data_IF_622816528103
#
_entry.id   IF_622816528103
#
_cell.length_a   1.000
_cell.length_b   1.000
_cell.length_c   1.000
_cell.angle_alpha   90.00
_cell.angle_beta   90.00
_cell.angle_gamma   90.00
#
_symmetry.space_group_name_H-M   'P 1'
#
loop_
_entity.id
_entity.type
_entity.pdbx_description
1 polymer ?
#
# COMPACT_ATOMS: atom_id res chain seq x y z
N UNK A 1 -3.45 -4.05 28.01
CA UNK A 1 -4.43 -5.62 28.00
C UNK A 1 -4.29 -6.19 26.84
N UNK A 2 -4.37 -7.16 26.38
CA UNK A 2 -4.08 -7.70 25.13
C UNK A 2 -5.64 -8.13 24.68
N UNK A 3 -6.19 -7.80 23.86
CA UNK A 3 -7.59 -7.62 23.14
C UNK A 3 -7.51 -9.26 22.21
N UNK A 4 -8.75 -10.28 23.03
CA UNK A 4 -7.84 -11.46 22.17
C UNK A 4 -8.44 -11.48 20.94
N UNK A 5 -9.21 -10.80 20.40
CA UNK A 5 -9.97 -10.64 18.90
C UNK A 5 -9.08 -9.84 17.82
N UNK A 6 -7.80 -9.54 18.55
CA UNK A 6 -6.90 -8.92 17.45
C UNK A 6 -6.33 -9.42 16.37
N UNK A 7 -6.03 -10.44 16.47
CA UNK A 7 -5.82 -11.03 15.23
C UNK A 7 -6.48 -11.45 14.43
N UNK A 8 -5.94 -10.78 13.25
CA UNK A 8 -6.23 -11.08 11.67
C UNK A 8 -5.59 -12.00 10.78
N UNK A 9 -6.63 -12.02 9.92
CA UNK A 9 -5.38 -12.97 8.47
C UNK A 9 -4.70 -13.88 9.04
N UNK A 10 -4.76 -14.86 9.86
CA UNK A 10 -3.75 -15.56 10.37
C UNK A 10 -2.55 -15.22 10.90
N UNK A 11 -1.93 -14.17 11.13
CA UNK A 11 -1.47 -13.23 12.06
C UNK A 11 -1.28 -14.28 13.20
N UNK A 12 -0.21 -13.87 14.03
CA UNK A 12 0.18 -14.82 15.37
C UNK A 12 -0.15 -13.45 16.60
N UNK A 13 -0.20 -12.76 16.10
CA UNK A 13 -0.58 -11.67 17.26
C UNK A 13 0.68 -11.14 17.85
N UNK A 14 2.11 -11.66 17.63
CA UNK A 14 2.77 -11.17 17.94
C UNK A 14 3.37 -9.95 17.99
N UNK A 15 3.85 -9.16 18.57
CA UNK A 15 4.02 -7.58 18.08
C UNK A 15 5.39 -7.25 19.01
N UNK A 16 6.27 -7.76 19.91
CA UNK A 16 7.84 -7.58 20.38
C UNK A 16 8.51 -7.61 19.50
N UNK A 17 9.30 -6.74 19.83
CA UNK A 17 9.21 -5.77 20.37
C UNK A 17 8.75 -4.17 20.30
N UNK A 18 7.49 -4.18 19.78
CA UNK A 18 6.63 -3.58 19.64
C UNK A 18 5.74 -2.86 20.24
N UNK A 19 5.38 -1.78 20.64
CA UNK A 19 3.81 -1.57 22.33
C UNK A 19 3.00 -2.10 21.29
N UNK A 20 1.89 -2.47 22.23
CA UNK A 20 0.76 -2.99 21.59
C UNK A 20 -0.19 -1.14 21.46
N UNK A 21 -0.85 -1.18 21.01
CA UNK A 21 -1.96 -0.70 20.13
C UNK A 21 -3.31 -0.83 20.61
N UNK A 22 -4.18 -0.72 21.75
CA UNK A 22 -5.32 -1.57 22.03
C UNK A 22 -6.35 -0.53 22.08
N UNK A 23 -6.13 0.82 21.56
CA UNK A 23 -7.13 1.81 22.04
C UNK A 23 -6.90 3.04 20.64
N UNK A 24 -7.69 3.67 20.19
CA UNK A 24 -7.73 5.16 19.56
C UNK A 24 -8.29 6.12 19.82
N UNK A 25 -7.86 7.43 20.01
CA UNK A 25 -8.69 8.51 20.37
C UNK A 25 -9.45 8.68 18.94
N UNK A 26 -11.25 9.09 19.40
CA UNK A 26 -11.82 9.25 18.55
C UNK A 26 -11.91 10.93 18.36
N UNK A 27 -11.51 11.33 19.13
CA UNK A 27 -10.68 13.47 19.35
C UNK A 27 -10.08 13.54 18.01
N UNK A 28 -10.94 14.64 17.39
CA UNK A 28 -9.93 15.29 16.63
C UNK A 28 -9.29 16.28 16.67
N UNK A 29 -8.17 16.48 16.01
CA UNK A 29 -7.43 17.63 16.75
C UNK A 29 -6.19 18.02 15.33
N UNK A 30 -5.79 19.41 15.15
CA UNK A 30 -4.63 19.63 14.23
C UNK A 30 -3.58 19.29 14.79
N UNK A 31 -2.96 18.95 13.65
CA UNK A 31 -0.91 18.50 13.94
C UNK A 31 -0.40 18.72 12.70
N UNK A 32 0.49 19.58 13.10
CA UNK A 32 1.47 19.41 11.89
C UNK A 32 2.11 18.76 11.67
N UNK A 33 2.58 18.22 10.30
CA UNK A 33 3.64 16.84 10.16
C UNK A 33 4.95 17.43 9.21
N UNK A 34 5.67 17.37 9.35
CA UNK A 34 6.36 17.41 8.11
C UNK A 34 7.13 16.53 7.19
N UNK A 35 6.59 17.21 6.46
CA UNK A 35 6.43 16.85 4.85
C UNK A 35 7.72 16.86 3.69
N UNK A 36 8.36 15.77 2.75
CA UNK A 36 9.07 16.18 2.15
C UNK A 36 8.91 15.98 0.71
N UNK A 37 8.51 16.79 -0.22
CA UNK A 37 7.70 17.00 -1.10
C UNK A 37 9.17 16.70 -2.48
N UNK A 38 8.70 16.27 -3.46
CA UNK A 38 9.37 15.93 -4.80
C UNK A 38 8.45 16.71 -5.91
N UNK A 39 8.94 17.24 -6.71
CA UNK A 39 7.98 18.13 -7.79
C UNK A 39 8.81 18.37 -9.20
N UNK A 40 8.07 18.22 -9.92
CA UNK A 40 8.57 18.46 -11.69
C UNK A 40 7.44 19.23 -12.33
N UNK A 41 7.69 19.59 -13.49
CA UNK A 41 6.97 20.21 -14.58
C UNK A 41 5.45 19.49 -14.31
N UNK A 42 5.36 18.17 -14.06
CA UNK A 42 4.30 17.02 -14.69
C UNK A 42 3.65 16.98 -13.17
N UNK A 43 4.20 16.62 -12.22
CA UNK A 43 3.58 15.69 -10.85
C UNK A 43 4.42 16.57 -9.90
N UNK A 44 3.54 16.53 -8.38
CA UNK A 44 4.00 17.12 -7.32
C UNK A 44 3.29 15.83 -6.59
N UNK A 45 4.44 15.60 -4.94
CA UNK A 45 3.91 14.27 -4.61
C UNK A 45 4.59 14.62 -3.17
N UNK A 46 3.90 14.45 -2.48
CA UNK A 46 3.75 14.54 -0.53
C UNK A 46 4.61 13.17 0.03
N UNK A 47 5.62 13.41 0.65
CA UNK A 47 6.05 12.26 1.37
C UNK A 47 5.74 12.49 3.20
N UNK A 48 5.36 11.83 4.16
CA UNK A 48 5.32 11.89 5.32
C UNK A 48 6.29 11.36 5.93
N UNK A 49 7.46 11.31 6.53
CA UNK A 49 8.50 10.62 7.15
C UNK A 49 8.38 10.86 8.51
N UNK A 50 7.21 10.54 9.27
CA UNK A 50 6.67 10.99 10.57
C UNK A 50 5.62 9.99 10.12
N UNK A 51 4.98 9.43 9.29
CA UNK A 51 4.00 8.18 8.94
C UNK A 51 4.45 7.25 8.19
N UNK A 52 5.23 6.81 8.64
CA UNK A 52 6.10 5.19 8.20
C UNK A 52 6.43 5.65 6.79
N UNK A 53 7.10 6.65 6.21
CA UNK A 53 7.43 7.42 5.08
C UNK A 53 6.87 7.22 3.55
N UNK A 54 5.21 7.31 4.45
CA UNK A 54 3.83 7.12 2.99
C UNK A 54 4.02 7.88 1.78
N UNK A 55 3.97 7.83 0.58
CA UNK A 55 3.40 9.24 -0.04
C UNK A 55 2.04 9.26 0.11
N UNK A 56 1.87 10.61 0.74
CA UNK A 56 0.91 10.88 1.19
C UNK A 56 -0.57 11.48 0.03
N UNK A 57 -0.15 12.44 -0.64
CA UNK A 57 -0.63 12.66 -1.93
C UNK A 57 0.17 12.51 -3.25
N UNK A 58 -0.13 12.73 -4.35
CA UNK A 58 0.21 12.63 -5.54
C UNK A 58 -0.46 13.38 -7.09
N UNK A 59 0.01 14.48 -7.17
CA UNK A 59 -1.05 15.33 -8.03
C UNK A 59 -0.43 15.64 -9.02
N UNK A 60 -1.36 15.61 -9.90
CA UNK A 60 -0.97 15.36 -11.83
C UNK A 60 -1.64 16.79 -12.10
N UNK A 61 -0.31 17.83 -12.26
CA UNK A 61 -0.95 19.13 -12.91
C UNK A 61 -1.19 19.44 -14.26
N UNK A 62 -1.02 18.14 -15.18
CA UNK A 62 -1.63 18.37 -16.25
C UNK A 62 -3.34 18.14 -16.59
N UNK A 63 -4.03 17.47 -15.47
CA UNK A 63 -4.66 16.77 -15.16
C UNK A 63 -5.86 17.69 -14.52
N UNK A 64 -5.12 18.35 -13.26
CA UNK A 64 -5.29 19.10 -12.53
C UNK A 64 -6.42 18.09 -11.45
N UNK A 65 -5.35 16.93 -10.79
CA UNK A 65 -5.87 16.05 -9.67
C UNK A 65 -5.11 15.14 -9.21
N UNK A 66 -5.58 14.73 -8.02
CA UNK A 66 -4.97 13.81 -7.15
C UNK A 66 -4.78 12.85 -8.00
N UNK A 67 -3.89 11.82 -8.53
CA UNK A 67 -3.78 10.83 -8.66
C UNK A 67 -3.54 9.11 -7.63
N UNK A 68 -3.65 9.81 -6.92
CA UNK A 68 -3.34 8.94 -5.40
C UNK A 68 -4.53 9.64 -4.33
N UNK A 69 -5.35 8.76 -3.98
CA UNK A 69 -6.31 8.97 -3.00
C UNK A 69 -5.89 9.38 -1.88
N UNK A 70 -6.11 10.55 -1.08
CA UNK A 70 -5.66 10.79 0.21
C UNK A 70 -7.20 11.19 1.04
N UNK A 71 -6.93 11.00 2.33
CA UNK A 71 -7.62 11.34 3.38
C UNK A 71 -7.66 12.79 4.12
N UNK A 72 -8.63 13.67 4.20
CA UNK A 72 -7.83 14.84 4.99
C UNK A 72 -7.35 14.82 6.49
N UNK A 73 -8.54 13.70 7.05
CA UNK A 73 -8.21 13.57 8.42
C UNK A 73 -7.52 12.16 8.23
N UNK A 74 -6.34 12.16 8.81
CA UNK A 74 -5.23 10.86 9.16
C UNK A 74 -5.92 10.33 10.27
N UNK A 75 -6.82 9.25 10.10
CA UNK A 75 -7.72 8.64 11.16
C UNK A 75 -6.70 7.05 11.14
N UNK A 76 -5.68 6.70 11.94
CA UNK A 76 -5.10 5.06 12.62
C UNK A 76 -6.54 3.72 12.70
N UNK A 77 -6.69 3.10 11.96
CA UNK A 77 -7.53 2.08 12.32
C UNK A 77 -7.20 0.65 12.86
N UNK A 78 -7.72 0.19 14.06
CA UNK A 78 -7.05 -1.07 14.25
C UNK A 78 -7.39 -2.56 13.26
N UNK A 79 -6.24 -2.38 12.78
CA UNK A 79 -5.97 -3.18 10.97
C UNK A 79 -5.03 -3.94 11.17
N UNK A 80 -5.09 -5.48 10.58
CA UNK A 80 -4.06 -6.08 10.59
C UNK A 80 -3.15 -6.60 11.87
N UNK A 81 -2.31 -7.11 12.11
CA UNK A 81 -1.10 -7.69 13.04
C UNK A 81 -0.89 -6.77 14.08
N UNK A 82 -0.51 -5.90 13.80
CA UNK A 82 0.30 -5.21 14.77
C UNK A 82 -0.13 -3.87 15.21
N UNK A 83 -1.18 -3.41 14.83
CA UNK A 83 -2.04 -1.93 15.53
C UNK A 83 -2.77 -1.36 14.07
N UNK A 84 -2.57 0.02 14.30
CA UNK A 84 -3.32 1.31 13.50
C UNK A 84 -2.58 0.71 11.91
N UNK A 85 -3.67 0.83 10.72
CA UNK A 85 -3.37 1.36 9.66
C UNK A 85 -4.11 2.75 9.19
N UNK A 86 -3.66 3.16 8.14
CA UNK A 86 -4.16 4.68 8.34
C UNK A 86 -4.11 4.31 6.39
N UNK A 87 -5.23 4.71 6.07
CA UNK A 87 -5.77 4.14 4.56
C UNK A 87 -5.53 5.89 3.92
N UNK A 88 -5.47 5.71 2.64
CA UNK A 88 -4.81 6.94 1.35
C UNK A 88 -3.70 6.61 1.51
N UNK A 89 -3.04 7.80 0.37
CA UNK A 89 -1.86 7.63 0.25
C UNK A 89 -1.07 5.88 -0.59
N UNK A 90 0.15 5.99 -0.38
CA UNK A 90 0.41 5.14 -0.85
C UNK A 90 1.12 4.16 0.69
N UNK A 91 1.05 3.43 0.94
CA UNK A 91 1.42 2.33 1.84
C UNK A 91 3.06 0.94 1.60
N UNK A 92 3.98 1.56 2.22
CA UNK A 92 4.28 0.43 1.92
C UNK A 92 4.95 -0.29 3.01
N UNK A 93 5.04 -1.71 2.61
CA UNK A 93 5.04 -2.80 3.60
C UNK A 93 6.22 -3.69 3.74
N UNK A 94 6.82 -4.17 4.46
CA UNK A 94 7.48 -5.10 4.82
C UNK A 94 7.75 -5.13 6.53
N UNK A 95 8.23 -6.66 6.58
CA UNK A 95 9.09 -7.52 5.94
C UNK A 95 7.59 -8.55 5.94
N UNK A 96 6.83 -8.04 6.33
CA UNK A 96 5.06 -9.02 5.85
C UNK A 96 3.99 -7.99 6.33
N UNK A 97 2.78 -8.81 6.24
CA UNK A 97 1.63 -7.56 6.27
C UNK A 97 1.69 -5.93 6.65
N UNK A 98 0.97 -5.37 6.88
CA UNK A 98 1.30 -4.27 7.41
C UNK A 98 1.79 -3.92 8.26
N UNK A 99 2.94 -3.23 8.60
CA UNK A 99 4.42 -3.03 8.64
C UNK A 99 4.36 -2.10 10.08
N UNK A 100 4.53 -2.56 11.63
CA UNK A 100 3.98 -1.63 12.64
C UNK A 100 4.34 -0.29 12.68
N UNK A 101 5.51 0.25 11.54
CA UNK A 101 5.87 1.64 11.89
C UNK A 101 5.18 2.22 10.55
N UNK A 102 3.94 1.51 9.87
CA UNK A 102 3.02 2.20 8.94
C UNK A 102 2.12 3.71 9.37
N UNK A 103 2.64 3.93 11.02
CA UNK A 103 2.05 4.81 11.62
C UNK A 103 2.85 5.91 12.29
N UNK A 104 4.82 5.14 12.37
CA UNK A 104 5.47 5.86 13.24
C UNK A 104 6.53 6.24 12.41
N UNK A 105 7.61 7.20 12.50
CA UNK A 105 8.24 7.82 11.65
C UNK A 105 9.33 7.17 11.79
N UNK A 106 10.27 7.16 10.36
CA UNK A 106 11.16 6.39 9.89
C UNK A 106 12.17 7.58 9.42
N UNK A 107 13.62 7.08 9.01
CA UNK A 107 14.15 7.70 8.70
C UNK A 107 14.44 8.37 7.28
N UNK A 108 15.04 9.40 6.44
CA UNK A 108 14.69 9.46 5.32
C UNK A 108 15.84 10.50 4.87
N UNK A 109 16.71 10.61 3.85
CA UNK A 109 17.38 11.26 3.32
C UNK A 109 17.07 11.44 1.81
N UNK A 110 17.58 12.89 1.47
CA UNK A 110 17.72 12.95 0.05
C UNK A 110 18.91 13.19 -0.88
N UNK A 111 18.70 12.37 -2.05
CA UNK A 111 19.42 12.27 -2.91
C UNK A 111 19.57 13.06 -4.39
N UNK A 112 20.34 13.72 -4.88
CA UNK A 112 20.12 14.76 -6.11
C UNK A 112 21.23 13.57 -6.67
N UNK A 113 21.06 13.05 -8.36
CA UNK A 113 21.60 12.74 -9.11
C UNK A 113 22.08 13.67 -10.28
N UNK A 114 23.00 13.31 -10.66
CA UNK A 114 23.14 14.19 -11.69
C UNK A 114 22.53 14.84 -13.41
N UNK A 115 21.88 13.66 -13.96
CA UNK A 115 20.76 13.56 -15.11
C UNK A 115 19.66 14.57 -13.89
N UNK A 116 19.88 15.32 -13.27
CA UNK A 116 18.76 16.42 -12.45
C UNK A 116 17.67 15.29 -11.52
N UNK A 117 17.34 14.38 -11.32
CA UNK A 117 16.75 13.56 -10.88
C UNK A 117 16.63 13.62 -9.23
N UNK A 118 15.96 13.02 -8.38
CA UNK A 118 15.67 13.84 -7.18
C UNK A 118 14.77 12.36 -6.98
N UNK A 119 15.85 11.94 -5.69
CA UNK A 119 14.98 10.50 -4.86
C UNK A 119 14.91 11.01 -3.24
N UNK A 120 13.48 10.58 -2.53
CA UNK A 120 13.43 10.70 -1.47
C UNK A 120 13.74 9.21 -0.94
N UNK A 121 14.63 8.46 -0.52
CA UNK A 121 14.93 7.75 0.48
C UNK A 121 14.36 7.87 2.04
N UNK A 122 13.32 6.48 2.05
CA UNK A 122 13.03 6.38 3.22
C UNK A 122 12.73 4.98 3.69
N UNK A 123 13.39 4.70 5.00
CA UNK A 123 13.70 3.25 5.58
C UNK A 123 13.58 2.91 7.13
N UNK A 124 13.74 2.18 7.47
CA UNK A 124 13.96 2.36 8.97
C UNK A 124 14.92 0.25 9.13
N UNK A 125 15.09 -0.23 10.04
CA UNK A 125 16.01 -1.53 10.55
C UNK A 125 14.41 -1.65 11.48
N UNK A 126 14.10 -3.01 10.61
CA UNK A 126 12.78 -3.81 11.58
C UNK A 126 13.19 -4.74 12.61
N UNK A 127 12.88 -4.28 13.94
CA UNK A 127 13.39 -4.95 14.61
C UNK A 127 13.17 -6.66 15.34
N UNK A 128 11.77 -6.85 14.64
CA UNK A 128 11.39 -8.11 15.16
C UNK A 128 12.30 -9.32 13.89
N UNK A 129 12.33 -8.71 13.46
CA UNK A 129 13.20 -9.74 12.06
C UNK A 129 14.81 -9.30 11.58
N UNK A 130 14.85 -8.28 11.90
CA UNK A 130 16.27 -7.26 11.57
C UNK A 130 16.61 -7.55 10.36
N UNK A 131 15.46 -7.12 9.59
CA UNK A 131 16.17 -6.11 8.31
C UNK A 131 15.74 -5.06 8.27
N UNK A 132 16.47 -4.51 7.26
CA UNK A 132 16.87 -2.99 6.92
C UNK A 132 16.43 -2.63 5.80
N UNK A 133 15.39 -1.93 5.57
CA UNK A 133 14.21 -1.63 3.95
C UNK A 133 14.34 -0.16 3.67
N UNK A 134 14.98 0.16 2.71
CA UNK A 134 14.97 1.52 2.23
C UNK A 134 13.60 1.17 1.05
N UNK A 135 13.14 2.70 0.96
CA UNK A 135 11.71 2.81 -0.02
C UNK A 135 12.41 3.97 -0.65
N UNK A 136 12.99 4.19 -2.24
CA UNK A 136 12.83 5.31 -2.81
C UNK A 136 11.95 6.09 -3.15
N UNK A 137 11.89 6.99 -3.62
CA UNK A 137 10.75 7.61 -4.31
C UNK A 137 11.73 8.59 -5.20
N UNK A 138 11.30 8.45 -6.73
CA UNK A 138 12.72 9.44 -7.64
C UNK A 138 11.42 9.76 -8.75
N UNK A 139 11.71 10.73 -8.58
CA UNK A 139 11.08 12.38 -10.06
C UNK A 139 12.06 12.27 -11.01
N UNK A 140 12.11 11.93 -11.94
CA UNK A 140 12.95 12.78 -13.24
C UNK A 140 12.74 13.90 -13.65
N UNK A 141 12.82 14.90 -14.14
CA UNK A 141 12.36 16.18 -14.92
C UNK A 141 11.44 16.33 -16.09
N UNK A 142 11.53 15.27 -17.02
CA UNK A 142 11.04 14.98 -18.02
C UNK A 142 9.87 13.96 -18.01
N UNK A 143 9.55 13.66 -16.73
CA UNK A 143 8.46 12.25 -16.69
C UNK A 143 7.52 12.63 -15.72
N UNK A 144 6.68 12.62 -16.12
CA UNK A 144 4.87 12.45 -15.52
C UNK A 144 4.98 11.15 -14.32
N UNK A 145 6.08 10.30 -13.77
CA UNK A 145 5.88 9.27 -13.22
C UNK A 145 6.92 9.18 -12.30
N UNK A 146 6.44 8.54 -10.97
CA UNK A 146 7.22 8.23 -9.91
C UNK A 146 7.56 6.91 -10.03
N UNK A 147 8.88 7.02 -10.31
CA UNK A 147 9.58 5.96 -10.10
C UNK A 147 9.60 5.86 -8.46
N UNK A 148 9.95 4.49 -8.13
CA UNK A 148 9.85 3.61 -6.93
C UNK A 148 10.78 2.59 -6.74
N UNK A 149 11.75 2.21 -6.00
CA UNK A 149 12.36 1.38 -5.49
C UNK A 149 12.65 1.26 -4.27
N UNK A 150 12.95 -0.02 -4.21
CA UNK A 150 13.21 -1.26 -2.98
C UNK A 150 14.28 -1.52 -2.29
N UNK A 151 15.13 -1.31 -1.64
CA UNK A 151 16.04 -1.94 -1.20
C UNK A 151 16.25 -2.76 -0.11
N UNK A 152 16.54 -4.19 0.10
CA UNK A 152 16.44 -4.62 1.10
C UNK A 152 17.77 -5.60 1.79
N UNK A 153 18.15 -5.67 2.76
CA UNK A 153 19.41 -5.87 3.35
C UNK A 153 19.06 -6.74 4.81
N UNK A 154 19.26 -8.28 4.26
CA UNK A 154 20.00 -8.96 5.36
C UNK A 154 20.69 -9.38 6.31
N UNK A 155 21.07 -8.07 7.38
CA UNK A 155 21.96 -8.66 8.55
C UNK A 155 22.58 -9.94 9.43
N UNK A 156 21.61 -10.90 9.14
CA UNK A 156 21.25 -12.04 10.02
C UNK A 156 22.03 -12.79 9.47
N UNK A 157 22.64 -13.84 10.03
CA UNK A 157 23.33 -15.24 9.82
C UNK A 157 22.58 -16.11 9.25
N UNK A 158 21.52 -15.79 9.45
CA UNK A 158 20.25 -17.32 9.03
C UNK A 158 19.47 -16.14 7.92
N UNK A 159 18.85 -16.92 6.58
CA UNK A 159 18.21 -16.64 5.58
C UNK A 159 16.49 -16.02 6.40
N UNK A 160 16.08 -14.93 6.15
CA UNK A 160 14.74 -14.65 6.50
C UNK A 160 13.53 -14.32 5.25
N UNK A 161 12.39 -14.82 5.70
CA UNK A 161 11.19 -14.60 4.55
C UNK A 161 11.05 -13.30 4.78
N UNK A 162 10.78 -12.76 3.49
CA UNK A 162 10.35 -11.19 2.83
C UNK A 162 9.52 -11.36 2.16
N UNK A 163 8.47 -9.90 2.52
CA UNK A 163 7.20 -10.14 1.68
C UNK A 163 7.25 -7.96 1.58
N UNK A 164 7.76 -7.80 0.33
CA UNK A 164 7.47 -6.11 0.19
C UNK A 164 5.84 -5.94 -0.72
N UNK A 165 5.30 -5.26 -0.54
CA UNK A 165 4.41 -4.75 -1.41
C UNK A 165 3.57 -2.91 -0.70
N UNK A 166 3.09 -2.52 -1.95
CA UNK A 166 2.94 -1.11 -1.96
C UNK A 166 1.42 -1.01 -1.87
N UNK A 167 0.51 -0.48 -1.22
CA UNK A 167 -0.79 -0.36 -1.15
C UNK A 167 -1.33 0.82 -1.11
N UNK A 168 -1.40 1.39 -2.77
CA UNK A 168 -1.69 2.45 -3.37
C UNK A 168 -3.13 2.53 -3.03
N UNK A 169 -3.95 4.11 -3.10
CA UNK A 169 -4.89 3.91 -2.58
C UNK A 169 -5.95 4.56 -4.00
N UNK A 170 -6.38 4.41 -4.44
CA UNK A 170 -7.48 5.43 -5.84
C UNK A 170 -8.73 5.48 -5.50
N UNK A 171 -9.37 6.59 -5.97
CA UNK A 171 -10.15 7.36 -5.50
C UNK A 171 -11.59 6.30 -6.77
N UNK A 172 -11.97 5.81 -5.70
CA UNK A 172 -13.23 4.75 -6.14
C UNK A 172 -14.56 5.64 -6.94
N UNK A 173 -15.46 5.08 -7.22
CA UNK A 173 -16.47 5.14 -8.06
C UNK A 173 -17.16 4.40 -8.97
N UNK A 174 -18.55 4.87 -9.19
CA UNK A 174 -18.97 4.03 -10.29
C UNK A 174 -18.49 3.64 -11.53
N UNK A 175 -17.64 4.62 -12.01
CA UNK A 175 -17.36 4.11 -13.27
C UNK A 175 -15.80 3.57 -13.27
N UNK A 176 -15.11 3.30 -12.09
CA UNK A 176 -14.17 2.65 -11.79
C UNK A 176 -14.31 1.18 -12.43
N UNK A 177 -13.03 1.30 -12.82
CA UNK A 177 -12.78 -0.85 -13.61
C UNK A 177 -11.44 -0.76 -13.04
N UNK A 178 -11.03 -1.90 -12.43
CA UNK A 178 -9.89 -3.01 -13.05
C UNK A 178 -9.32 -3.18 -14.01
N UNK A 179 -7.96 -2.87 -14.55
CA UNK A 179 -7.74 -3.18 -15.75
C UNK A 179 -6.61 -4.48 -15.16
N UNK A 180 -6.65 -5.41 -15.25
CA UNK A 180 -5.27 -6.53 -15.19
C UNK A 180 -4.75 -6.83 -16.48
N UNK A 181 -3.53 -6.89 -16.64
CA UNK A 181 -2.68 -8.04 -17.84
C UNK A 181 -3.75 -8.90 -18.92
N UNK A 182 -3.83 -8.75 -19.69
CA UNK A 182 -4.67 -9.26 -20.90
C UNK A 182 -4.86 -10.73 -20.63
N UNK A 183 -3.38 -11.36 -20.04
CA UNK A 183 -3.22 -12.72 -19.86
C UNK A 183 -4.04 -13.49 -18.56
N UNK A 184 -4.44 -12.50 -18.06
CA UNK A 184 -5.41 -12.90 -16.61
C UNK A 184 -6.75 -12.83 -16.83
N UNK A 185 -7.75 -14.20 -16.94
CA UNK A 185 -8.58 -14.60 -17.36
C UNK A 185 -8.96 -15.38 -15.86
N UNK A 186 -8.54 -14.96 -14.81
CA UNK A 186 -9.63 -15.72 -13.31
C UNK A 186 -9.13 -14.68 -12.22
N UNK A 187 -9.62 -14.47 -11.39
CA UNK A 187 -9.32 -13.99 -9.80
C UNK A 187 -9.93 -14.98 -9.02
N UNK A 188 -9.68 -14.33 -7.76
CA UNK A 188 -9.84 -15.11 -6.33
C UNK A 188 -10.21 -14.37 -5.14
N UNK A 189 -10.93 -14.51 -4.37
CA UNK A 189 -11.45 -13.76 -3.20
C UNK A 189 -9.50 -13.88 -2.51
N UNK A 190 -9.60 -12.32 -1.81
CA UNK A 190 -8.13 -12.13 -0.83
C UNK A 190 -7.93 -12.72 0.07
N UNK A 191 -9.19 -14.23 0.24
CA UNK A 191 -8.67 -15.22 1.68
C UNK A 191 -9.09 -16.48 0.57
N UNK A 192 -8.71 -16.50 -0.28
CA UNK A 192 -8.35 -17.37 -1.43
C UNK A 192 -9.98 -18.61 -1.42
N UNK A 193 -10.76 -18.45 -0.88
CA UNK A 193 -11.93 -19.25 -0.63
C UNK A 193 -13.06 -19.15 -1.73
N UNK A 194 -13.03 -18.24 -3.00
CA UNK A 194 -13.46 -18.34 -3.65
C UNK A 194 -12.39 -18.21 -4.96
N UNK A 195 -13.06 -18.59 -6.19
CA UNK A 195 -12.43 -18.36 -7.72
C UNK A 195 -13.75 -18.08 -8.37
N UNK A 196 -13.16 -16.93 -9.41
CA UNK A 196 -14.40 -16.87 -10.73
C UNK A 196 -13.00 -16.42 -11.75
N UNK A 197 -13.49 -16.72 -13.07
CA UNK A 197 -13.44 -16.45 -14.16
C UNK A 197 -13.49 -14.51 -14.52
N UNK A 198 -12.48 -14.04 -15.07
CA UNK A 198 -12.51 -12.90 -15.75
C UNK A 198 -11.90 -12.25 -16.93
N UNK A 199 -12.93 -11.34 -17.48
CA UNK A 199 -13.29 -10.16 -16.52
C UNK A 199 -14.65 -11.01 -16.56
N UNK A 200 -15.11 -11.52 -17.00
CA UNK A 200 -17.04 -11.90 -16.88
C UNK A 200 -17.22 -12.92 -15.92
N UNK A 201 -18.03 -12.87 -14.90
CA UNK A 201 -18.02 -13.84 -14.04
C UNK A 201 -19.42 -14.44 -14.38
N UNK A 202 -19.62 -15.74 -14.51
CA UNK A 202 -20.93 -16.36 -15.37
C UNK A 202 -21.05 -17.63 -14.36
N UNK A 203 -20.79 -17.40 -13.21
CA UNK A 203 -21.48 -18.35 -11.98
C UNK A 203 -21.56 -18.07 -10.58
N UNK A 204 -21.49 -18.71 -9.45
CA UNK A 204 -21.31 -18.13 -8.26
C UNK A 204 -19.82 -17.61 -7.48
N UNK A 205 -19.47 -16.22 -7.72
CA UNK A 205 -18.29 -16.09 -6.75
C UNK A 205 -18.39 -15.23 -5.61
N UNK A 206 -18.35 -15.75 -4.55
CA UNK A 206 -18.10 -15.01 -2.73
C UNK A 206 -19.91 -15.19 -2.79
N UNK A 207 -20.74 -15.84 -3.06
CA UNK A 207 -21.76 -16.67 -2.55
C UNK A 207 -23.04 -15.11 -3.31
N UNK A 208 -22.23 -14.71 -4.42
CA UNK A 208 -23.27 -13.86 -5.39
C UNK A 208 -23.47 -14.53 -6.17
N UNK A 209 -24.15 -14.70 -7.07
CA UNK A 209 -25.03 -15.14 -8.90
C UNK A 209 -24.23 -14.63 -9.37
N UNK A 210 -23.54 -14.87 -10.42
CA UNK A 210 -23.49 -14.21 -11.53
C UNK A 210 -23.59 -14.49 -13.10
N UNK A 211 -24.35 -15.90 -12.69
CA UNK A 211 -24.98 -16.76 -13.86
C UNK A 211 -25.49 -15.88 -15.15
N UNK A 212 -26.13 -14.49 -14.90
CA UNK A 212 -26.60 -13.99 -15.96
C UNK A 212 -25.22 -13.69 -16.79
N UNK A 213 -24.21 -13.81 -15.95
CA UNK A 213 -22.74 -12.77 -16.65
C UNK A 213 -22.84 -11.27 -16.71
N UNK A 214 -21.85 -11.38 -15.55
CA UNK A 214 -21.28 -10.06 -14.94
C UNK A 214 -20.05 -9.47 -14.83
N UNK A 215 -19.73 -7.72 -15.75
CA UNK A 215 -18.45 -8.06 -15.61
C UNK A 215 -17.59 -7.71 -13.94
N UNK A 216 -16.98 -8.28 -13.61
CA UNK A 216 -16.81 -8.10 -12.31
C UNK A 216 -15.07 -7.02 -12.52
N UNK A 217 -15.15 -6.83 -13.31
CA UNK A 217 -13.80 -5.85 -13.79
C UNK A 217 -14.33 -4.62 -12.93
N UNK A 218 -15.61 -4.17 -12.88
CA UNK A 218 -16.11 -2.82 -12.87
C UNK A 218 -16.04 -2.92 -10.85
N UNK A 219 -16.08 -2.15 -10.14
CA UNK A 219 -15.53 -2.06 -8.88
C UNK A 219 -16.89 -2.02 -8.42
N UNK A 220 -18.26 -1.65 -8.93
CA UNK A 220 -19.63 -1.86 -8.29
C UNK A 220 -20.10 -3.06 -8.27
N UNK A 221 -19.59 -3.94 -9.20
CA UNK A 221 -19.71 -5.40 -9.21
C UNK A 221 -19.03 -7.06 -8.64
N UNK A 222 -18.14 -5.76 -7.85
CA UNK A 222 -16.78 -6.81 -7.56
C UNK A 222 -17.49 -7.07 -5.68
N UNK A 223 -17.65 -8.61 -5.11
CA UNK A 223 -18.27 -8.75 -4.04
C UNK A 223 -17.63 -8.24 -2.74
N UNK A 224 -15.88 -8.46 -3.32
CA UNK A 224 -14.89 -8.76 -2.17
C UNK A 224 -14.12 -8.44 -2.32
N UNK A 225 -12.85 -8.19 -1.72
CA UNK A 225 -11.39 -7.44 -2.52
C UNK A 225 -11.15 -8.96 -3.01
N UNK A 226 -10.50 -8.73 -3.95
CA UNK A 226 -9.95 -9.70 -4.96
C UNK A 226 -8.78 -9.40 -5.43
N UNK A 227 -8.11 -10.55 -5.62
CA UNK A 227 -6.64 -10.64 -6.35
C UNK A 227 -6.25 -11.79 -7.65
N UNK A 228 -5.51 -11.24 -8.49
CA UNK A 228 -5.14 -11.85 -9.05
C UNK A 228 -3.41 -12.86 -9.30
N UNK A 229 -2.75 -13.86 -9.89
CA UNK A 229 -1.50 -13.96 -9.99
C UNK A 229 -1.20 -14.11 -11.02
N UNK A 230 -0.18 -13.62 -11.56
CA UNK A 230 0.31 -13.44 -12.91
C UNK A 230 2.33 -13.83 -12.55
N UNK A 231 2.59 -15.52 -12.72
CA UNK A 231 3.51 -15.68 -12.74
C UNK A 231 4.73 -15.31 -14.25
N UNK A 232 4.00 -15.75 -14.89
CA UNK A 232 4.42 -15.55 -15.75
C UNK A 232 3.99 -14.64 -17.33
N UNK A 233 3.70 -13.42 -16.63
CA UNK A 233 2.83 -12.69 -17.61
C UNK A 233 4.05 -11.98 -18.74
N UNK A 234 3.93 -11.72 -19.46
CA UNK A 234 4.16 -11.28 -20.90
C UNK A 234 3.85 -9.35 -20.36
N UNK A 235 3.04 -9.02 -19.79
CA UNK A 235 2.46 -7.66 -19.59
C UNK A 235 3.20 -7.16 -18.26
N UNK A 236 3.42 -5.74 -17.90
CA UNK A 236 3.65 -5.13 -16.66
C UNK A 236 2.50 -4.71 -16.21
#
# INVERSE_FOLDING_TARGET
>A
MFLENRVYQGSSGAVYPYGVTDTLSEQKTLKSWQAVWLENDYIKVMILPELGGRVHRAWDKGKQRDFVYHNEVIKPALVGLLGPWISGGIEFNWPQHHRPTTFMPVDFTLEAHEDGAQTVWVGETEPMHGLQVMTGFTLRPERAALEIASRVYNGNATPRHFLWWANPAVKGGEGHQSVFPPDVTAVFDHGKRAVSAFPIATGTYYKVDYSAGVDISRYKNVPVPTSYMAEKSQYD
#
